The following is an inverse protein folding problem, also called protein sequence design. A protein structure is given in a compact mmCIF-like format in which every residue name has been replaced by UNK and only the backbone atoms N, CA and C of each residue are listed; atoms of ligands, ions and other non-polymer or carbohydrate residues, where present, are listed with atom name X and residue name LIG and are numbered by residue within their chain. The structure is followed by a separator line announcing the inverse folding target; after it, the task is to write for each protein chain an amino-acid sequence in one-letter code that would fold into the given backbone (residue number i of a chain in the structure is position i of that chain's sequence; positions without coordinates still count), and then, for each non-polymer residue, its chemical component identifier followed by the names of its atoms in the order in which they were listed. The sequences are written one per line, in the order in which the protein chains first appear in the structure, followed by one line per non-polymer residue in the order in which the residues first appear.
data_IF_109374901753
#
_entry.id   IF_109374901753
#
_cell.length_a   1.000
_cell.length_b   1.000
_cell.length_c   1.000
_cell.angle_alpha   90.00
_cell.angle_beta   90.00
_cell.angle_gamma   90.00
#
_symmetry.space_group_name_H-M   'P 1'
#
loop_
_entity.id
_entity.type
_entity.pdbx_description
1 polymer ?
#
# COMPACT_ATOMS: atom_id res chain seq x y z
N UNK A 1 2.10 -2.15 5.03
CA UNK A 1 2.76 -1.53 4.31
C UNK A 1 4.13 -0.53 3.90
N UNK A 2 3.09 0.64 3.90
CA UNK A 2 4.02 1.82 3.63
C UNK A 2 5.36 1.61 4.88
N UNK A 3 5.00 1.89 6.11
CA UNK A 3 6.13 1.50 7.26
C UNK A 3 6.90 0.47 7.37
N UNK A 4 6.85 -0.63 6.89
CA UNK A 4 7.44 -1.59 6.61
C UNK A 4 8.98 -1.78 5.63
N UNK A 5 9.59 -1.94 6.38
CA UNK A 5 10.95 -2.64 5.59
C UNK A 5 10.78 -3.57 4.72
N UNK A 6 11.51 -2.85 3.36
CA UNK A 6 10.89 -3.80 2.26
C UNK A 6 11.15 -4.94 2.16
N UNK A 7 12.61 -5.56 2.97
CA UNK A 7 12.76 -7.53 3.08
C UNK A 7 11.69 -7.95 4.31
N UNK A 8 10.66 -7.34 4.68
CA UNK A 8 9.70 -7.64 5.50
C UNK A 8 8.28 -7.97 5.17
N UNK A 9 8.30 -7.20 4.05
CA UNK A 9 6.74 -6.95 3.17
C UNK A 9 6.39 -8.12 3.11
N UNK A 10 6.90 -9.21 2.47
CA UNK A 10 6.51 -10.73 2.36
C UNK A 10 5.57 -11.62 3.60
N UNK A 11 6.56 -11.47 4.30
CA UNK A 11 6.28 -11.77 5.95
C UNK A 11 4.62 -10.87 6.46
N UNK A 12 4.91 -9.91 6.21
CA UNK A 12 3.90 -9.12 6.92
C UNK A 12 2.76 -9.17 5.74
N UNK A 13 3.16 -9.52 4.75
CA UNK A 13 1.84 -9.65 3.96
C UNK A 13 1.11 -11.18 4.12
N UNK A 14 1.96 -12.33 4.44
CA UNK A 14 1.69 -13.26 4.82
C UNK A 14 0.89 -13.65 5.99
N UNK A 15 1.49 -12.85 7.12
CA UNK A 15 1.02 -12.50 8.36
C UNK A 15 -0.71 -11.47 8.28
N UNK A 16 -0.60 -11.01 6.99
CA UNK A 16 -1.77 -10.01 7.48
C UNK A 16 -2.85 -10.94 6.67
N UNK A 17 -2.72 -11.91 5.25
CA UNK A 17 -3.64 -13.01 4.60
C UNK A 17 -3.92 -13.96 5.83
N UNK A 18 -2.89 -14.43 7.06
CA UNK A 18 -3.40 -15.50 7.50
C UNK A 18 -4.73 -15.35 8.80
N UNK A 19 -4.94 -13.73 9.28
CA UNK A 19 -5.37 -12.91 9.96
C UNK A 19 -6.58 -12.77 9.19
N UNK A 20 -7.32 -13.29 7.58
CA UNK A 20 -8.58 -12.77 7.04
C UNK A 20 -9.44 -13.98 7.14
N UNK A 21 -10.33 -13.86 7.50
CA UNK A 21 -11.34 -14.72 6.81
C UNK A 21 -12.25 -14.31 6.25
N UNK A 22 -13.09 -14.96 5.42
CA UNK A 22 -14.02 -15.04 3.85
C UNK A 22 -14.16 -13.74 4.02
N UNK A 23 -15.27 -13.00 5.41
CA UNK A 23 -15.98 -12.18 5.03
C UNK A 23 -14.76 -10.61 5.38
N UNK A 24 -13.89 -11.30 5.56
CA UNK A 24 -12.69 -9.38 6.26
C UNK A 24 -12.92 -9.01 5.12
N UNK A 25 -12.53 -7.31 5.07
CA UNK A 25 -12.56 -6.38 4.33
C UNK A 25 -11.45 -5.54 4.77
N UNK A 26 -10.28 -5.62 4.22
CA UNK A 26 -8.78 -5.06 4.59
C UNK A 26 -8.93 -4.04 3.76
N UNK A 27 -8.76 -2.58 4.49
CA UNK A 27 -8.37 -1.49 3.86
C UNK A 27 -6.84 -1.41 4.25
N UNK A 28 -6.20 -0.74 2.88
CA UNK A 28 -4.43 -0.73 3.08
C UNK A 28 -4.78 0.59 2.12
N UNK A 29 -3.58 1.32 2.98
CA UNK A 29 -3.24 2.60 2.09
C UNK A 29 -1.97 2.56 1.70
N UNK A 30 -1.84 2.73 0.49
CA UNK A 30 -0.52 3.02 -0.06
C UNK A 30 -0.16 4.61 -0.22
N UNK A 31 0.75 4.99 -0.58
CA UNK A 31 1.51 6.12 -1.11
C UNK A 31 2.47 6.00 -2.40
N UNK A 32 2.02 7.50 -3.38
CA UNK A 32 2.40 7.48 -4.58
C UNK A 32 3.15 8.78 -4.36
N UNK A 33 4.52 8.43 -4.67
CA UNK A 33 5.07 10.12 -5.08
C UNK A 33 6.67 9.66 -5.55
N UNK A 34 7.32 10.46 -5.83
CA UNK A 34 8.81 10.33 -6.34
C UNK A 34 9.74 9.38 -5.46
N UNK A 35 10.16 8.17 -5.55
CA UNK A 35 10.83 7.82 -4.79
C UNK A 35 12.19 7.93 -4.34
N UNK A 36 12.88 8.60 -5.32
CA UNK A 36 14.71 9.03 -5.94
C UNK A 36 14.19 10.49 -5.16
N UNK A 37 13.04 11.23 -4.48
CA UNK A 37 13.23 12.33 -3.95
C UNK A 37 13.25 11.88 -2.21
N UNK A 38 12.26 10.72 -1.72
CA UNK A 38 12.34 10.52 -0.59
C UNK A 38 12.32 8.82 -0.21
N UNK A 39 13.93 8.41 0.17
CA UNK A 39 13.92 7.47 0.44
C UNK A 39 12.77 6.30 1.35
N UNK A 40 11.75 6.88 2.35
CA UNK A 40 11.15 6.81 3.31
C UNK A 40 11.79 6.31 4.64
N UNK A 41 10.83 6.40 5.81
CA UNK A 41 9.60 6.19 5.89
C UNK A 41 9.01 7.64 6.12
N UNK A 42 7.55 7.23 4.76
CA UNK A 42 6.99 6.19 4.43
C UNK A 42 7.67 5.47 2.88
N UNK A 43 7.61 4.24 2.85
CA UNK A 43 8.16 4.08 1.72
C UNK A 43 7.35 3.97 0.56
N UNK A 44 7.18 4.40 -0.93
CA UNK A 44 6.62 3.82 -1.92
C UNK A 44 6.73 2.41 -2.18
N UNK A 45 5.22 2.24 -2.33
CA UNK A 45 5.05 0.91 -2.67
C UNK A 45 3.95 0.21 -3.98
N UNK A 46 4.76 0.45 -5.51
CA UNK A 46 4.38 0.43 -6.41
C UNK A 46 3.15 -0.71 -6.32
N UNK A 47 1.43 -0.41 -7.42
CA UNK A 47 0.58 -1.44 -7.74
C UNK A 47 1.05 -3.04 -8.08
N UNK A 48 2.16 -2.77 -8.73
CA UNK A 48 2.41 -4.21 -9.04
C UNK A 48 3.11 -4.96 -8.11
N UNK A 49 3.72 -4.16 -6.83
CA UNK A 49 4.45 -5.07 -6.02
C UNK A 49 3.27 -5.48 -5.06
N UNK A 50 2.54 -4.94 -4.92
CA UNK A 50 0.89 -5.27 -4.40
C UNK A 50 0.39 -6.09 -4.76
N UNK A 51 0.37 -6.23 -6.23
CA UNK A 51 -0.15 -7.47 -6.81
C UNK A 51 0.64 -8.65 -6.63
N UNK A 52 2.03 -8.92 -6.43
CA UNK A 52 3.17 -10.00 -6.58
C UNK A 52 2.89 -10.06 -4.95
N UNK A 53 2.61 -9.43 -4.00
CA UNK A 53 2.34 -9.62 -2.40
C UNK A 53 1.05 -10.49 -2.60
N UNK A 54 -0.07 -9.90 -2.63
CA UNK A 54 -1.34 -10.09 -2.33
C UNK A 54 -2.30 -10.80 -3.37
N UNK A 55 -2.14 -10.98 -4.78
CA UNK A 55 -3.00 -11.11 -6.07
C UNK A 55 -2.98 -12.29 -6.32
N UNK A 56 -2.06 -13.12 -5.68
CA UNK A 56 -2.73 -14.50 -5.87
C UNK A 56 -3.63 -14.89 -5.03
N UNK A 57 -4.01 -14.34 -3.95
CA UNK A 57 -5.08 -14.58 -2.99
C UNK A 57 -5.91 -13.95 -2.69
N UNK A 58 -5.86 -12.96 -2.78
CA UNK A 58 -6.83 -11.31 -2.78
C UNK A 58 -7.38 -11.05 -4.14
N UNK A 59 -8.38 -10.08 -3.78
CA UNK A 59 -8.63 -9.30 -4.81
C UNK A 59 -8.62 -7.85 -4.37
N UNK A 60 -8.53 -6.67 -5.19
CA UNK A 60 -8.25 -5.34 -4.84
C UNK A 60 -9.34 -4.24 -5.27
N UNK A 61 -9.78 -3.36 -4.75
CA UNK A 61 -10.44 -2.72 -5.59
C UNK A 61 -10.10 -0.86 -4.73
N UNK A 62 -9.35 -0.59 -6.04
CA UNK A 62 -9.39 1.09 -5.58
C UNK A 62 -10.63 1.82 -5.52
N UNK A 63 -10.42 2.28 -3.90
CA UNK A 63 -11.77 3.22 -3.74
C UNK A 63 -11.92 4.29 -3.88
N UNK A 64 -10.49 4.87 -3.40
CA UNK A 64 -10.32 6.39 -3.86
C UNK A 64 -8.66 6.73 -4.11
N UNK A 65 -8.46 7.76 -4.67
CA UNK A 65 -7.07 8.41 -4.87
C UNK A 65 -7.49 9.62 -4.15
N UNK A 66 -6.27 10.26 -3.45
CA UNK A 66 -6.53 11.55 -3.01
C UNK A 66 -5.30 12.10 -2.67
N UNK A 67 -5.37 13.62 -3.34
CA UNK A 67 -4.25 14.41 -3.13
C UNK A 67 -3.86 14.43 -1.53
N UNK A 68 -2.56 13.84 -1.39
CA UNK A 68 -2.20 14.41 0.33
C UNK A 68 -1.13 14.93 0.50
N UNK A 69 -0.88 15.89 -0.40
CA UNK A 69 0.30 16.40 -0.72
C UNK A 69 0.22 18.10 0.35
N UNK A 70 0.67 17.64 1.33
CA UNK A 70 0.87 19.20 2.47
C UNK A 70 2.45 19.63 2.62
N UNK A 71 2.21 20.81 3.35
CA UNK A 71 3.42 21.32 3.03
C UNK A 71 4.57 20.61 4.36
N UNK A 72 4.24 19.51 4.94
CA UNK A 72 5.28 18.85 5.10
C UNK A 72 6.11 17.76 4.43
N UNK A 73 5.14 17.48 3.50
CA UNK A 73 5.90 16.23 2.27
C UNK A 73 6.52 17.30 1.61
N UNK A 74 6.33 18.54 1.22
CA UNK A 74 6.80 19.26 0.31
C UNK A 74 8.47 19.63 0.78
N UNK A 75 8.48 19.97 2.25
CA UNK A 75 9.86 19.79 2.76
C UNK A 75 10.70 18.73 2.66
N UNK A 76 9.88 17.38 2.54
CA UNK A 76 10.81 16.06 2.44
C UNK A 76 11.43 16.56 0.32
N UNK A 77 10.98 17.82 -0.49
CA UNK A 77 11.00 17.83 -1.03
C UNK A 77 10.19 17.06 -2.37
N UNK A 78 9.27 16.70 -2.02
CA UNK A 78 7.86 16.11 -2.89
C UNK A 78 7.26 17.32 -3.64
N UNK A 79 6.81 17.01 -5.08
CA UNK A 79 6.17 17.85 -5.90
C UNK A 79 4.63 17.84 -6.00
N UNK A 80 4.23 16.07 -5.77
CA UNK A 80 2.88 15.69 -5.55
C UNK A 80 3.41 13.98 -4.37
N UNK A 81 1.76 14.20 -4.09
CA UNK A 81 1.68 13.08 -2.81
C UNK A 81 0.49 12.62 -2.79
N UNK A 82 0.37 11.10 -3.22
CA UNK A 82 -1.39 10.66 -3.41
C UNK A 82 -1.55 9.56 -2.84
N UNK A 83 -2.47 9.56 -1.85
CA UNK A 83 -2.98 8.53 -1.14
C UNK A 83 -3.59 7.61 -1.86
N UNK A 84 -3.43 6.39 -1.78
CA UNK A 84 -4.32 5.60 -2.75
C UNK A 84 -4.86 4.61 -1.58
N UNK A 85 -6.26 4.59 -1.71
CA UNK A 85 -7.10 3.63 -0.47
C UNK A 85 -7.75 2.16 -1.38
N UNK A 86 -7.04 1.34 -1.35
CA UNK A 86 -7.58 -0.34 -1.97
C UNK A 86 -8.26 -0.77 -0.55
N UNK A 87 -9.82 -1.44 -1.09
CA UNK A 87 -10.44 -2.77 -1.05
C UNK A 87 -9.68 -3.88 -1.17
N UNK A 88 -9.16 -4.58 -0.15
CA UNK A 88 -8.42 -5.65 -0.13
C UNK A 88 -9.55 -6.81 0.44
N UNK A 89 -9.79 -7.90 -0.40
CA UNK A 89 -10.83 -9.20 0.01
C UNK A 89 -10.37 -10.48 -0.49
N UNK A 90 -10.49 -11.91 0.54
CA UNK A 90 -10.24 -12.89 -0.12
C UNK A 90 -10.69 -13.48 -1.76
N UNK A 91 -10.33 -13.71 -2.41
CA UNK A 91 -10.70 -14.32 -3.59
C UNK A 91 -11.75 -15.35 -3.40
N UNK A 92 -12.93 -15.71 -3.43
CA UNK A 92 -13.75 -16.95 -3.56
C UNK A 92 -13.01 -18.03 -4.28
N UNK A 93 -13.30 -18.97 -3.36
CA UNK A 93 -13.00 -20.19 -4.04
C UNK A 93 -14.13 -20.41 -5.08
#
# INVERSE_FOLDING_TARGET
MVAMNPIDRERYANAMISLMDKDCRYLLVTLEYNPKLHPGPPFYVPDAELEKLLGTLCMFKCLKIVDALTDGQRKLGLDFFLSKIFLITLKPH
#
